data_IF_793280954974
#
_entry.id   IF_793280954974
#
_cell.length_a   1.000
_cell.length_b   1.000
_cell.length_c   1.000
_cell.angle_alpha   90.00
_cell.angle_beta   90.00
_cell.angle_gamma   90.00
#
_symmetry.space_group_name_H-M   'P 1'
#
loop_
_entity.id
_entity.type
_entity.pdbx_description
1 polymer ?
#
# COMPACT_ATOMS: atom_id res chain seq x y z
N UNK A 1 7.17 17.03 -15.81
CA UNK A 1 8.22 17.36 -17.08
C UNK A 1 9.40 16.91 -16.80
N UNK A 2 9.90 16.64 -15.41
CA UNK A 2 11.31 15.73 -15.63
C UNK A 2 11.80 14.83 -15.42
N UNK A 3 11.26 14.04 -15.64
CA UNK A 3 10.94 12.15 -15.26
C UNK A 3 11.12 11.67 -17.03
N UNK A 4 10.91 12.28 -18.30
CA UNK A 4 10.92 11.78 -19.72
C UNK A 4 12.07 12.43 -19.93
N UNK A 5 12.32 13.44 -19.63
CA UNK A 5 13.54 14.86 -20.32
C UNK A 5 14.98 14.49 -20.38
N UNK A 6 15.01 13.06 -19.57
CA UNK A 6 16.59 12.73 -19.39
C UNK A 6 17.02 11.62 -19.70
N UNK A 7 16.13 10.99 -20.78
CA UNK A 7 15.95 10.01 -21.71
C UNK A 7 16.32 10.04 -23.20
N UNK A 8 15.98 11.42 -23.82
CA UNK A 8 15.51 11.85 -24.92
C UNK A 8 17.03 12.58 -25.82
N UNK A 9 18.03 12.24 -25.54
CA UNK A 9 19.40 12.32 -26.09
C UNK A 9 20.13 11.30 -26.45
N UNK A 10 20.12 10.07 -27.00
CA UNK A 10 20.93 9.78 -27.67
C UNK A 10 20.84 8.87 -28.78
N UNK A 11 21.17 8.74 -30.05
CA UNK A 11 20.55 7.15 -30.59
C UNK A 11 20.78 6.09 -30.28
N UNK A 12 19.43 4.66 -30.22
CA UNK A 12 19.77 3.54 -30.51
C UNK A 12 20.55 2.66 -29.37
N UNK A 13 20.60 2.98 -28.00
CA UNK A 13 21.42 2.10 -26.97
C UNK A 13 20.73 2.05 -26.09
N UNK A 14 19.81 0.55 -25.63
CA UNK A 14 19.43 -0.07 -24.39
C UNK A 14 20.17 0.71 -23.04
N UNK A 15 19.50 1.81 -22.21
CA UNK A 15 20.54 2.66 -21.26
C UNK A 15 20.12 1.71 -20.15
N UNK A 16 19.52 0.47 -20.33
CA UNK A 16 19.33 0.05 -18.60
C UNK A 16 20.76 0.06 -17.89
N UNK A 17 22.06 0.11 -18.10
CA UNK A 17 22.83 -0.09 -17.24
C UNK A 17 23.56 1.46 -16.69
N UNK A 18 22.89 2.79 -16.68
CA UNK A 18 22.95 4.11 -16.36
C UNK A 18 22.40 4.91 -15.61
N UNK A 19 21.46 3.65 -15.32
CA UNK A 19 20.38 4.45 -13.66
C UNK A 19 20.52 3.83 -12.65
N UNK A 20 20.81 4.28 -11.37
CA UNK A 20 20.99 3.39 -10.21
C UNK A 20 19.42 2.64 -9.53
N UNK A 21 19.09 1.55 -9.00
CA UNK A 21 18.15 1.14 -8.58
C UNK A 21 17.46 1.86 -7.32
N UNK A 22 16.05 2.71 -7.40
CA UNK A 22 15.33 2.80 -6.08
C UNK A 22 15.33 1.99 -5.16
N UNK A 23 15.84 2.70 -3.58
CA UNK A 23 16.06 1.60 -2.48
C UNK A 23 14.88 2.64 -1.81
N UNK A 24 14.31 3.81 -1.68
CA UNK A 24 13.47 4.47 -1.24
C UNK A 24 12.35 4.70 -1.80
N UNK A 25 10.83 4.04 -1.48
CA UNK A 25 9.95 3.42 -2.09
C UNK A 25 8.58 3.15 -0.69
N UNK A 26 7.45 4.52 -1.21
CA UNK A 26 6.52 4.41 0.21
C UNK A 26 5.20 3.99 -1.35
N UNK A 27 4.71 3.10 -0.57
CA UNK A 27 3.63 2.41 -0.91
C UNK A 27 2.38 2.76 0.08
N UNK A 28 1.55 3.68 -0.74
CA UNK A 28 0.05 4.01 -0.24
C UNK A 28 -0.48 3.01 -0.43
N UNK A 29 -0.91 1.54 0.31
CA UNK A 29 -1.53 0.47 0.10
C UNK A 29 -2.99 0.60 0.11
N UNK A 30 -3.77 1.26 -0.83
CA UNK A 30 -5.16 1.19 -1.37
C UNK A 30 -5.68 -0.08 -0.88
N UNK A 31 -7.35 -0.01 -0.22
CA UNK A 31 -7.88 -1.23 -0.07
C UNK A 31 -8.43 -1.94 -1.39
N UNK A 32 -8.41 -2.80 -1.51
CA UNK A 32 -8.84 -3.32 -2.85
C UNK A 32 -8.78 -3.45 -3.98
N UNK A 33 -7.72 -2.55 -4.10
CA UNK A 33 -7.01 -2.10 -5.60
C UNK A 33 -5.73 -3.10 -5.62
N UNK A 34 -5.41 -4.27 -6.07
CA UNK A 34 -4.82 -5.20 -5.80
C UNK A 34 -3.19 -4.90 -5.28
N UNK A 35 -2.94 -4.05 -4.18
CA UNK A 35 -2.08 -3.62 -3.76
C UNK A 35 -1.42 -4.62 -3.14
N UNK A 36 -1.93 -5.79 -2.58
CA UNK A 36 -1.20 -6.67 -2.04
C UNK A 36 -0.07 -7.66 -2.79
N UNK A 37 -0.80 -7.30 -4.37
CA UNK A 37 0.42 -7.67 -5.38
C UNK A 37 1.44 -6.71 -5.69
N UNK A 38 1.21 -5.94 -5.68
CA UNK A 38 2.59 -4.67 -5.41
C UNK A 38 3.09 -4.54 -3.93
N UNK A 39 3.00 -4.79 -2.98
CA UNK A 39 2.98 -5.16 -1.88
C UNK A 39 4.61 -5.90 -1.64
N UNK A 40 3.83 -7.29 -1.95
CA UNK A 40 4.79 -8.14 -2.19
C UNK A 40 5.71 -8.15 -2.52
N UNK A 41 5.54 -7.65 -3.85
CA UNK A 41 6.83 -7.43 -5.14
C UNK A 41 8.05 -5.87 -4.33
N UNK A 42 7.54 -5.15 -3.35
CA UNK A 42 8.31 -4.44 -2.63
C UNK A 42 9.02 -5.34 -1.40
N UNK A 43 8.47 -5.83 -0.80
CA UNK A 43 8.93 -6.91 0.42
C UNK A 43 10.02 -7.73 -0.24
N UNK A 44 9.93 -8.20 -1.53
CA UNK A 44 10.70 -9.15 -2.13
C UNK A 44 12.11 -8.16 -2.40
N UNK A 45 12.02 -7.45 -2.98
CA UNK A 45 12.80 -6.01 -3.49
C UNK A 45 13.83 -5.95 -2.45
N UNK A 46 12.61 -5.19 -0.88
CA UNK A 46 14.16 -4.70 0.13
C UNK A 46 14.42 -5.81 0.95
N UNK A 47 13.59 -7.08 1.17
CA UNK A 47 14.27 -8.46 2.14
C UNK A 47 15.48 -8.51 1.40
N UNK A 48 15.83 -9.24 0.31
CA UNK A 48 16.79 -9.79 -1.33
C UNK A 48 18.26 -8.68 -0.47
N UNK A 49 17.82 -7.25 -0.56
CA UNK A 49 18.76 -6.32 -0.81
C UNK A 49 19.03 -5.86 0.96
N UNK A 50 18.21 -6.69 2.26
CA UNK A 50 18.40 -6.16 3.23
C UNK A 50 17.82 -4.25 3.83
N UNK A 51 16.84 -3.71 3.06
CA UNK A 51 16.37 -2.96 3.39
C UNK A 51 16.06 -2.88 4.62
N UNK A 52 15.57 -1.73 5.44
CA UNK A 52 14.75 -1.51 6.11
C UNK A 52 13.14 -1.31 6.03
N UNK A 53 12.35 -1.26 6.65
CA UNK A 53 10.96 -0.92 6.63
C UNK A 53 10.29 -0.70 7.54
N UNK A 54 9.45 0.14 7.13
CA UNK A 54 8.32 0.84 8.72
C UNK A 54 7.58 0.29 8.58
N UNK A 55 7.46 -1.03 9.27
CA UNK A 55 6.43 -1.91 9.80
C UNK A 55 5.48 -1.79 11.47
N UNK A 56 4.15 -1.98 11.44
CA UNK A 56 2.99 -2.06 12.09
C UNK A 56 3.47 -3.03 12.99
N UNK A 57 3.44 -2.24 14.22
CA UNK A 57 3.63 -3.15 15.61
C UNK A 57 3.22 -4.60 15.84
N UNK A 58 1.96 -4.87 15.09
CA UNK A 58 1.05 -6.02 15.04
C UNK A 58 0.32 -5.82 13.50
N UNK A 59 0.12 -7.23 13.20
CA UNK A 59 -1.02 -7.30 12.04
C UNK A 59 -0.24 -6.53 10.45
N UNK A 60 -1.16 -6.01 10.04
CA UNK A 60 -0.49 -5.32 8.55
C UNK A 60 -1.09 -3.47 8.58
N UNK A 61 -1.79 -2.82 9.99
CA UNK A 61 -2.66 -1.84 9.72
C UNK A 61 -1.14 -0.47 10.66
N UNK A 62 -1.46 0.74 9.84
CA UNK A 62 -1.00 1.78 10.85
C UNK A 62 -1.85 2.53 11.28
N UNK A 63 -2.76 2.21 12.36
CA UNK A 63 -3.73 3.01 13.17
C UNK A 63 -4.92 3.32 12.32
N UNK A 64 -5.29 2.65 10.77
CA UNK A 64 -6.34 3.08 10.37
C UNK A 64 -7.44 2.70 11.22
N UNK A 65 -8.73 3.47 10.97
CA UNK A 65 -8.67 4.66 10.09
C UNK A 65 -8.39 5.92 10.20
N UNK A 66 -7.57 6.05 11.28
CA UNK A 66 -6.68 7.65 11.72
C UNK A 66 -5.57 8.06 10.94
N UNK A 67 -5.40 8.78 10.28
CA UNK A 67 -4.30 9.17 9.32
C UNK A 67 -2.73 8.47 10.12
N UNK A 68 -2.11 8.25 9.59
CA UNK A 68 -0.55 8.61 10.01
C UNK A 68 0.07 9.16 10.93
N UNK A 69 0.82 8.80 11.90
CA UNK A 69 1.51 9.39 13.09
C UNK A 69 2.51 8.83 12.70
N UNK A 70 3.94 9.48 13.83
CA UNK A 70 4.87 8.81 13.78
C UNK A 70 4.87 8.10 15.34
N UNK A 71 3.83 8.42 15.71
CA UNK A 71 3.53 7.63 17.24
C UNK A 71 2.75 6.05 16.87
N UNK A 72 2.80 6.06 15.77
CA UNK A 72 1.94 4.20 15.00
C UNK A 72 3.33 3.63 14.94
N UNK A 73 4.55 3.82 14.98
CA UNK A 73 5.85 3.14 14.42
C UNK A 73 6.35 3.23 16.08
N UNK A 74 6.66 1.99 16.86
CA UNK A 74 7.67 1.41 17.89
C UNK A 74 8.76 2.08 18.16
N UNK A 75 9.38 2.78 19.13
CA UNK A 75 10.37 3.60 18.83
C UNK A 75 11.70 2.22 18.68
N UNK A 76 11.28 1.04 19.15
CA UNK A 76 12.82 0.10 19.21
C UNK A 76 12.18 -0.69 18.01
N UNK A 77 11.60 -0.30 16.62
CA UNK A 77 11.11 -0.76 15.65
C UNK A 77 12.06 -0.03 14.46
N UNK A 78 12.13 1.65 14.88
CA UNK A 78 12.91 2.72 14.16
C UNK A 78 14.39 1.76 13.73
N UNK A 79 15.08 1.22 13.00
CA UNK A 79 16.15 1.63 13.02
C UNK A 79 17.19 2.70 12.71
N UNK A 80 18.67 3.06 13.32
CA UNK A 80 19.58 4.09 13.12
C UNK A 80 19.59 4.49 11.83
N UNK A 81 19.34 3.89 10.58
CA UNK A 81 19.69 4.11 9.53
C UNK A 81 18.62 5.00 8.51
N UNK A 82 17.17 4.55 9.45
CA UNK A 82 15.63 4.95 8.85
C UNK A 82 15.16 4.54 8.05
N UNK A 83 14.75 4.32 7.25
CA UNK A 83 13.84 3.61 6.65
C UNK A 83 13.80 3.58 5.21
N UNK A 84 13.77 2.50 4.43
CA UNK A 84 13.83 2.29 2.80
C UNK A 84 12.43 2.25 2.35
N UNK A 85 11.27 1.33 2.88
CA UNK A 85 10.51 0.75 2.46
C UNK A 85 9.08 0.90 3.53
N UNK A 86 8.00 1.79 2.50
CA UNK A 86 6.97 2.14 3.59
C UNK A 86 6.02 1.34 2.49
N UNK A 87 5.00 -0.01 3.03
CA UNK A 87 4.30 -0.24 2.05
C UNK A 87 2.56 -1.40 2.65
N UNK A 88 2.73 -1.02 4.07
CA UNK A 88 1.68 -1.68 4.37
C UNK A 88 0.32 -0.17 5.48
N UNK A 89 -0.66 -1.03 5.48
CA UNK A 89 -1.72 -0.34 5.24
C UNK A 89 -1.66 0.87 6.24
N UNK A 90 -2.53 2.00 5.59
CA UNK A 90 -2.17 3.75 6.22
C UNK A 90 -3.22 4.22 5.64
N UNK A 91 -3.94 5.09 6.51
CA UNK A 91 -4.72 6.37 5.85
C UNK A 91 -3.33 7.26 5.55
N UNK A 92 -3.29 8.07 4.55
CA UNK A 92 -2.71 8.84 4.03
C UNK A 92 -2.46 10.00 4.43
N UNK A 93 -1.29 10.62 5.70
CA UNK A 93 -0.36 11.65 5.93
C UNK A 93 0.50 12.81 5.80
N UNK A 94 0.16 13.35 4.64
CA UNK A 94 1.93 13.54 4.11
C UNK A 94 3.00 13.85 4.52
N UNK A 95 2.61 15.05 5.63
CA UNK A 95 3.75 15.46 6.30
C UNK A 95 4.30 14.79 7.25
N UNK A 96 3.63 13.91 8.22
CA UNK A 96 4.17 12.50 8.76
C UNK A 96 5.13 11.67 7.86
N UNK A 97 4.60 11.35 7.05
CA UNK A 97 5.01 10.81 5.91
C UNK A 97 6.02 10.69 5.22
N UNK A 98 6.20 12.09 5.18
CA UNK A 98 7.33 12.63 4.15
C UNK A 98 8.97 13.15 5.43
N UNK A 99 8.48 13.65 6.20
CA UNK A 99 9.58 13.43 7.47
C UNK A 99 9.70 12.38 7.99
N UNK A 100 9.17 10.75 8.06
CA UNK A 100 9.59 9.56 8.25
C UNK A 100 10.72 8.77 7.17
N UNK A 101 10.27 9.36 5.81
CA UNK A 101 10.99 8.29 4.48
C UNK A 101 12.31 9.70 4.43
N UNK A 102 12.97 9.25 3.88
CA UNK A 102 14.10 9.96 3.48
C UNK A 102 13.36 10.67 1.94
N UNK A 103 14.56 12.20 1.63
CA UNK A 103 13.98 12.90 0.69
C UNK A 103 13.83 12.21 -0.50
N UNK A 104 14.67 11.27 -0.94
CA UNK A 104 14.71 10.83 -2.61
C UNK A 104 14.19 9.64 -2.59
N UNK A 105 12.89 9.41 -1.81
CA UNK A 105 11.90 8.20 -1.69
C UNK A 105 10.75 8.75 -2.91
N UNK A 106 10.55 7.48 -3.61
CA UNK A 106 9.92 7.70 -4.33
C UNK A 106 8.00 6.86 -4.36
N UNK A 107 6.88 8.14 -4.33
CA UNK A 107 5.82 7.51 -4.01
C UNK A 107 4.87 7.01 -4.89
N UNK A 108 4.35 5.46 -4.37
CA UNK A 108 3.18 5.66 -5.23
C UNK A 108 2.23 5.46 -4.50
N UNK A 109 1.18 4.75 -5.56
CA UNK A 109 -0.26 4.23 -4.57
C UNK A 109 -0.60 3.64 -5.97
N UNK A 110 -2.27 2.80 -5.53
CA UNK A 110 -2.49 1.93 -7.05
C UNK A 110 -4.16 2.71 -6.86
N UNK A 111 -5.09 2.75 -8.30
CA UNK A 111 -6.16 2.92 -8.09
C UNK A 111 -6.86 1.75 -8.88
N UNK A 112 -8.57 1.70 -8.32
CA UNK A 112 -9.19 0.49 -9.21
C UNK A 112 -10.63 1.19 -9.77
N UNK A 113 -11.69 0.81 -10.36
CA UNK A 113 -12.41 1.25 -10.85
C UNK A 113 -13.60 0.89 -9.80
N UNK A 114 -13.91 1.94 -8.95
CA UNK A 114 -14.71 1.76 -7.53
C UNK A 114 -15.86 1.24 -8.17
N UNK A 115 -16.57 1.08 -9.04
CA UNK A 115 -17.52 -0.35 -8.99
C UNK A 115 -16.98 -1.20 -8.35
N UNK A 116 -15.99 -2.00 -9.32
CA UNK A 116 -15.37 -3.21 -9.09
C UNK A 116 -14.63 -3.25 -7.63
N UNK A 117 -14.62 -1.88 -6.73
CA UNK A 117 -13.50 -1.77 -5.57
C UNK A 117 -14.53 -1.96 -4.86
N UNK A 118 -15.97 -0.98 -4.87
CA UNK A 118 -16.83 -1.18 -3.43
C UNK A 118 -17.83 -2.38 -3.61
N UNK A 119 -18.01 -2.85 -4.85
CA UNK A 119 -18.60 -4.59 -4.59
C UNK A 119 -17.62 -5.35 -4.01
N UNK A 120 -15.84 -5.64 -4.45
CA UNK A 120 -15.09 -5.98 -3.42
C UNK A 120 -14.81 -5.76 -2.16
N UNK A 121 -15.30 -4.79 -1.91
CA UNK A 121 -15.26 -4.30 -0.28
C UNK A 121 -16.39 -4.59 0.36
N UNK A 122 -17.44 -4.67 -0.11
CA UNK A 122 -18.71 -5.15 0.76
C UNK A 122 -19.07 -6.00 0.76
N UNK A 123 -18.27 -7.21 -0.30
CA UNK A 123 -18.08 -8.18 -0.07
C UNK A 123 -17.44 -9.27 0.70
N UNK A 124 -16.33 -8.50 0.63
CA UNK A 124 -14.77 -9.01 1.51
C UNK A 124 -14.79 -8.48 3.05
N UNK A 125 -15.15 -7.63 2.97
CA UNK A 125 -15.47 -6.72 4.81
C UNK A 125 -16.97 -7.21 4.74
N UNK A 126 -17.47 -8.28 4.37
CA UNK A 126 -18.60 -8.52 4.94
C UNK A 126 -19.69 -7.50 5.63
N UNK A 127 -20.11 -6.22 4.95
CA UNK A 127 -20.49 -4.87 5.11
C UNK A 127 -21.82 -5.23 5.51
N UNK A 128 -22.91 -6.03 4.43
CA UNK A 128 -23.82 -6.85 4.87
C UNK A 128 -24.24 -7.03 6.56
N UNK A 129 -23.11 -7.87 6.81
CA UNK A 129 -23.50 -7.89 8.23
C UNK A 129 -23.51 -6.65 9.11
N UNK A 130 -23.07 -5.16 9.05
CA UNK A 130 -22.77 -4.26 10.00
C UNK A 130 -23.78 -3.42 8.97
N UNK A 131 -24.54 -3.70 7.64
CA UNK A 131 -25.37 -2.83 7.51
C UNK A 131 -26.83 -3.63 7.51
N UNK A 132 -26.84 -4.58 7.72
CA UNK A 132 -28.19 -5.38 7.31
C UNK A 132 -28.98 -5.75 6.37
N UNK A 133 -28.17 -5.69 5.24
CA UNK A 133 -28.64 -5.37 3.78
C UNK A 133 -27.83 -6.05 3.32
N UNK A 134 -28.28 -6.76 1.89
CA UNK A 134 -27.05 -6.77 0.32
C UNK A 134 -26.71 -5.19 0.11
N UNK A 135 -26.03 -5.86 -0.71
CA UNK A 135 -25.14 -4.39 -1.83
C UNK A 135 -26.34 -3.54 -2.61
N UNK A 136 -27.26 -4.07 -3.11
CA UNK A 136 -28.29 -4.00 -4.13
C UNK A 136 -29.61 -3.05 -3.26
N UNK A 137 -29.64 -3.57 -1.99
CA UNK A 137 -30.50 -2.77 -0.72
C UNK A 137 -30.46 -2.23 -0.34
N UNK A 138 -28.67 -2.20 0.13
CA UNK A 138 -28.08 -1.18 0.21
C UNK A 138 -27.90 0.38 -0.19
N UNK A 139 -27.69 0.46 -1.92
CA UNK A 139 -27.71 1.26 -2.64
C UNK A 139 -28.66 2.04 -2.92
N UNK A 140 -29.87 1.48 -2.36
CA UNK A 140 -31.48 2.09 -2.68
C UNK A 140 -31.88 2.99 -1.24
N UNK A 141 -31.12 2.60 -0.30
CA UNK A 141 -31.27 3.00 1.21
C UNK A 141 -30.62 4.05 1.84
N UNK A 142 -30.75 5.17 1.66
CA UNK A 142 -30.26 6.56 2.23
C UNK A 142 -29.79 6.37 4.16
N UNK A 143 -30.71 5.53 4.44
CA UNK A 143 -30.93 5.68 6.05
C UNK A 143 -29.32 4.69 5.90
N UNK A 144 -29.20 3.74 5.16
CA UNK A 144 -28.41 3.13 5.29
C UNK A 144 -26.86 3.11 4.88
N UNK A 145 -27.30 4.18 3.87
CA UNK A 145 -25.91 5.16 3.62
C UNK A 145 -25.19 6.20 4.34
N UNK A 146 -25.99 6.79 4.88
CA UNK A 146 -25.93 7.77 5.79
C UNK A 146 -25.46 7.11 7.20
N UNK A 147 -26.01 6.20 7.94
CA UNK A 147 -25.71 5.36 8.58
C UNK A 147 -24.14 4.20 8.56
N UNK A 148 -23.71 3.75 7.48
CA UNK A 148 -22.03 3.93 7.28
C UNK A 148 -21.33 4.90 6.80
N UNK A 149 -22.04 6.34 6.58
CA UNK A 149 -21.06 6.88 6.27
C UNK A 149 -20.38 7.87 7.88
N UNK A 150 -21.82 8.14 8.50
CA UNK A 150 -21.82 8.53 10.01
C UNK A 150 -20.62 7.52 11.11
N UNK A 151 -20.72 5.92 10.68
CA UNK A 151 -19.75 5.49 11.17
C UNK A 151 -18.41 4.90 11.07
N UNK A 152 -18.11 5.64 9.59
CA UNK A 152 -16.53 5.33 8.84
C UNK A 152 -15.55 4.97 9.65
N UNK A 153 -15.58 5.89 10.81
CA UNK A 153 -14.57 5.59 11.86
C UNK A 153 -14.74 4.11 12.69
N UNK A 154 -15.18 3.96 12.60
CA UNK A 154 -15.75 2.46 13.39
C UNK A 154 -16.35 1.30 12.22
N UNK A 155 -16.70 1.47 10.81
CA UNK A 155 -17.06 0.56 9.93
C UNK A 155 -15.57 0.19 9.15
N UNK A 156 -14.37 1.42 8.99
CA UNK A 156 -13.65 1.73 8.59
C UNK A 156 -13.45 1.76 7.26
N UNK A 157 -14.45 1.41 6.21
CA UNK A 157 -14.90 0.99 4.60
C UNK A 157 -16.27 1.60 4.56
N UNK A 158 -16.52 2.24 2.92
CA UNK A 158 -17.71 2.78 2.61
C UNK A 158 -17.27 3.97 1.59
N UNK A 159 -18.28 4.86 1.26
CA UNK A 159 -18.14 5.69 0.56
C UNK A 159 -16.83 6.10 0.00
N UNK A 160 -16.18 6.40 -1.29
CA UNK A 160 -15.36 6.92 -1.66
C UNK A 160 -14.00 6.69 -1.03
N UNK A 161 -13.81 5.14 -1.03
CA UNK A 161 -12.91 4.50 -0.02
C UNK A 161 -11.35 5.24 -0.57
N UNK A 162 -11.14 5.35 -2.10
CA UNK A 162 -9.56 5.56 -2.69
C UNK A 162 -9.48 6.74 -2.02
N UNK A 163 -10.50 7.71 -2.30
CA UNK A 163 -10.29 9.15 -1.51
C UNK A 163 -9.82 9.06 -0.13
N UNK A 164 -10.80 8.25 0.54
CA UNK A 164 -10.38 8.25 2.30
C UNK A 164 -9.17 7.96 2.41
N UNK A 165 -8.49 6.24 1.99
CA UNK A 165 -7.55 5.94 2.04
C UNK A 165 -5.79 7.16 1.61
N UNK A 166 -6.74 8.19 0.46
CA UNK A 166 -5.66 8.80 0.16
C UNK A 166 -5.46 9.71 1.19
N UNK A 167 -6.41 9.66 1.93
CA UNK A 167 -6.39 11.28 3.54
C UNK A 167 -7.24 12.23 3.26
N UNK A 168 -8.06 12.08 2.31
CA UNK A 168 -9.19 12.96 2.54
C UNK A 168 -10.69 12.78 3.10
N UNK A 169 -11.60 13.56 3.26
CA UNK A 169 -12.92 13.28 4.15
C UNK A 169 -13.48 12.78 3.20
N UNK A 170 -13.98 11.55 2.83
CA UNK A 170 -14.64 11.13 1.67
C UNK A 170 -16.33 11.68 1.61
N UNK A 171 -16.62 12.03 2.43
CA UNK A 171 -18.38 12.68 2.70
C UNK A 171 -17.90 14.43 2.14
N UNK A 172 -16.62 14.91 2.59
CA UNK A 172 -16.73 16.25 1.91
C UNK A 172 -16.68 17.12 0.67
N UNK A 173 -16.92 16.14 -0.50
CA UNK A 173 -16.57 16.53 -2.14
C UNK A 173 -17.97 17.14 -2.40
N UNK A 174 -18.52 18.04 -1.79
CA UNK A 174 -19.71 18.87 -2.05
C UNK A 174 -20.06 19.50 -3.46
N UNK A 175 -18.63 20.12 -3.77
CA UNK A 175 -18.21 20.64 -5.37
C UNK A 175 -17.10 20.40 -5.85
N UNK A 176 -17.03 20.62 -7.20
CA UNK A 176 -16.05 19.88 -8.40
C UNK A 176 -14.44 20.84 -7.67
N UNK A 177 -14.65 22.16 -7.17
CA UNK A 177 -13.31 22.52 -6.93
C UNK A 177 -12.54 21.88 -5.92
N UNK A 178 -13.19 21.50 -4.41
CA UNK A 178 -12.52 20.60 -3.85
C UNK A 178 -12.24 18.83 -4.30
N UNK A 179 -12.70 18.32 -5.26
CA UNK A 179 -12.08 17.39 -5.62
C UNK A 179 -10.73 18.03 -6.45
N UNK A 180 -11.18 18.91 -7.16
CA UNK A 180 -9.59 19.27 -8.34
C UNK A 180 -8.47 19.57 -7.37
N UNK A 181 -9.14 20.14 -6.10
CA UNK A 181 -7.73 20.07 -5.38
C UNK A 181 -7.60 19.04 -4.84
N UNK A 182 -8.40 18.41 -4.46
CA UNK A 182 -7.74 16.75 -3.96
C UNK A 182 -6.86 15.99 -4.87
N UNK A 183 -7.30 15.80 -6.37
CA UNK A 183 -6.37 15.44 -6.86
C UNK A 183 -5.28 16.78 -7.59
N UNK A 184 -5.35 17.41 -8.10
CA UNK A 184 -3.50 18.21 -7.60
C UNK A 184 -3.06 18.06 -6.46
N UNK A 185 -3.04 17.52 -5.21
CA UNK A 185 -2.65 17.70 -4.02
C UNK A 185 -2.22 15.88 -4.03
N UNK A 186 -2.99 15.49 -4.74
CA UNK A 186 -2.48 13.80 -5.18
C UNK A 186 -1.43 13.52 -6.61
N UNK A 187 -1.30 14.59 -7.34
CA UNK A 187 -0.19 14.56 -8.51
C UNK A 187 0.64 14.97 -7.52
N UNK A 188 0.96 16.47 -7.12
CA UNK A 188 2.09 16.67 -6.37
C UNK A 188 2.85 15.39 -5.36
N UNK A 189 2.10 14.80 -5.06
CA UNK A 189 2.71 14.11 -3.54
C UNK A 189 3.27 12.44 -4.20
N UNK A 190 2.26 12.09 -5.62
CA UNK A 190 3.06 10.61 -5.67
C UNK A 190 3.02 10.96 -7.31
N UNK A 191 4.50 10.11 -7.35
CA UNK A 191 5.14 9.85 -8.54
C UNK A 191 4.34 9.35 -9.25
N UNK A 192 4.26 8.31 -9.04
CA UNK A 192 3.27 7.15 -10.02
C UNK A 192 1.73 6.88 -9.21
N UNK A 193 0.82 6.78 -10.20
CA UNK A 193 -0.23 6.22 -9.90
C UNK A 193 -0.78 5.20 -10.37
N UNK A 194 -1.06 4.02 -9.81
CA UNK A 194 -0.96 2.43 -10.91
C UNK A 194 -2.54 2.22 -10.86
N UNK A 195 -2.65 1.66 -11.91
CA UNK A 195 -4.37 1.38 -12.23
C UNK A 195 -4.05 -0.16 -12.37
N UNK A 196 -5.30 -0.56 -11.65
CA UNK A 196 -5.24 -1.84 -11.71
C UNK A 196 -5.84 -2.66 -12.49
N UNK A 197 -6.69 -2.12 -13.20
CA UNK A 197 -7.09 -2.66 -14.54
C UNK A 197 -6.11 -2.62 -15.66
N UNK A 198 -4.59 -2.13 -15.42
CA UNK A 198 -3.95 -1.77 -16.48
C UNK A 198 -2.39 -2.46 -15.70
N UNK A 199 -2.62 -3.31 -14.79
CA UNK A 199 -1.34 -3.74 -14.07
C UNK A 199 -0.44 -4.02 -14.51
N UNK A 200 -0.03 -4.65 -15.41
CA UNK A 200 1.18 -4.92 -16.20
C UNK A 200 1.89 -3.98 -16.40
N UNK A 201 0.84 -3.03 -17.21
CA UNK A 201 1.56 -1.72 -18.07
C UNK A 201 1.99 -0.46 -16.55
N UNK A 202 1.45 -0.79 -15.84
CA UNK A 202 1.63 -0.27 -14.62
C UNK A 202 2.73 -0.82 -13.83
N UNK A 203 3.35 -1.69 -13.69
CA UNK A 203 4.66 -2.35 -13.44
C UNK A 203 5.63 -2.72 -14.36
N UNK A 204 5.42 -2.03 -15.75
CA UNK A 204 6.90 -1.87 -16.39
C UNK A 204 6.70 -0.34 -16.24
N UNK A 205 6.00 0.15 -16.20
CA UNK A 205 6.57 1.69 -15.84
C UNK A 205 6.70 2.22 -14.41
N UNK A 206 6.21 1.16 -13.47
CA UNK A 206 7.07 1.59 -12.13
C UNK A 206 8.64 0.58 -11.83
N UNK A 207 8.55 -0.18 -12.72
CA UNK A 207 10.12 -0.72 -12.78
C UNK A 207 11.25 0.44 -13.41
N UNK A 208 10.75 0.74 -15.00
CA UNK A 208 11.62 1.99 -15.78
C UNK A 208 11.44 3.18 -14.37
N UNK A 209 11.22 3.47 -13.46
CA UNK A 209 10.56 4.25 -12.52
C UNK A 209 11.84 4.48 -11.52
N UNK A 210 12.07 2.91 -11.23
CA UNK A 210 12.62 2.48 -9.75
C UNK A 210 13.74 2.13 -10.74
N UNK A 211 13.98 1.97 -11.83
CA UNK A 211 15.60 1.53 -12.39
C UNK A 211 15.83 -0.11 -11.84
N UNK A 212 14.51 -0.71 -11.79
CA UNK A 212 14.54 -2.39 -11.43
C UNK A 212 14.47 -3.27 -12.34
N UNK A 213 14.83 -4.34 -12.61
CA UNK A 213 14.64 -5.44 -13.32
C UNK A 213 13.54 -5.52 -13.01
N UNK A 214 13.10 -6.70 -14.78
CA UNK A 214 11.80 -7.79 -14.78
C UNK A 214 11.81 -8.69 -13.76
N UNK A 215 12.44 -9.25 -12.97
CA UNK A 215 12.72 -10.09 -12.49
C UNK A 215 11.84 -9.14 -10.87
N UNK A 216 12.13 -8.03 -10.52
CA UNK A 216 11.81 -7.78 -9.10
C UNK A 216 10.48 -7.52 -9.14
N UNK A 217 9.86 -7.08 -10.76
CA UNK A 217 8.43 -7.07 -10.55
C UNK A 217 7.71 -8.23 -10.91
N UNK A 218 8.14 -9.16 -11.54
CA UNK A 218 7.55 -10.18 -11.47
C UNK A 218 6.38 -10.51 -10.46
N UNK A 219 5.14 -11.03 -10.55
CA UNK A 219 4.39 -11.55 -9.32
C UNK A 219 3.38 -12.91 -10.01
N UNK A 220 2.97 -13.16 -8.35
CA UNK A 220 1.85 -14.20 -8.47
C UNK A 220 0.78 -12.93 -7.80
N UNK A 221 -0.59 -13.61 -8.37
CA UNK A 221 -1.69 -12.69 -7.68
C UNK A 221 -1.93 -12.93 -6.45
N UNK A 222 -2.34 -12.40 -5.61
CA UNK A 222 -2.29 -11.91 -3.95
C UNK A 222 -3.80 -11.82 -3.59
N UNK A 223 -4.36 -12.35 -2.90
CA UNK A 223 -6.04 -12.24 -2.40
C UNK A 223 -7.13 -12.38 -3.70
N UNK A 224 -6.59 -13.51 -4.78
CA UNK A 224 -7.66 -13.23 -5.56
C UNK A 224 -8.75 -14.08 -5.09
N UNK A 225 -10.54 -13.33 -5.29
CA UNK A 225 -11.64 -13.89 -4.23
C UNK A 225 -11.50 -15.43 -4.76
N UNK A 226 -11.76 -16.05 -4.25
CA UNK A 226 -12.67 -17.79 -4.88
C UNK A 226 -13.93 -17.48 -5.52
N UNK A 227 -15.00 -16.98 -4.89
CA UNK A 227 -15.98 -17.22 -5.78
C UNK A 227 -15.80 -15.58 -6.60
N UNK A 228 -16.31 -15.68 -8.21
CA UNK A 228 -16.39 -14.64 -9.05
C UNK A 228 -17.91 -13.94 -8.40
N UNK A 229 -17.97 -12.83 -8.49
CA UNK A 229 -18.92 -11.70 -8.12
C UNK A 229 -20.33 -12.13 -9.09
N UNK A 230 -21.01 -12.28 -8.85
CA UNK A 230 -22.81 -12.13 -9.89
C UNK A 230 -22.31 -10.99 -10.88
N UNK A 231 -22.63 -11.46 -12.20
CA UNK A 231 -22.81 -10.61 -13.10
C UNK A 231 -23.56 -8.97 -12.95
N UNK A 232 -22.80 -8.08 -12.59
CA UNK A 232 -23.42 -7.03 -11.84
C UNK A 232 -24.40 -6.34 -13.20
N UNK A 233 -25.41 -5.63 -12.35
CA UNK A 233 -26.39 -5.20 -13.64
C UNK A 233 -26.11 -3.72 -14.00
N UNK A 234 -26.29 -3.34 -14.85
CA UNK A 234 -26.48 -1.93 -15.45
C UNK A 234 -26.64 -1.16 -14.39
N UNK A 235 -28.00 -1.35 -13.74
CA UNK A 235 -28.70 0.18 -12.87
C UNK A 235 -27.77 -0.14 -11.55
N UNK A 236 -27.27 -1.64 -11.15
CA UNK A 236 -26.78 -1.37 -9.98
C UNK A 236 -25.24 -1.17 -10.33
N UNK A 237 -24.54 -0.84 -11.24
CA UNK A 237 -22.87 -0.17 -11.69
C UNK A 237 -23.35 1.67 -11.72
N UNK A 238 -24.65 1.65 -12.18
CA UNK A 238 -24.84 2.78 -12.06
C UNK A 238 -25.27 3.90 -10.75
N UNK A 239 -26.07 2.89 -9.75
CA UNK A 239 -25.45 3.32 -8.33
C UNK A 239 -24.34 3.43 -7.62
N UNK A 240 -23.85 2.08 -7.76
CA UNK A 240 -22.52 2.25 -7.10
C UNK A 240 -21.56 3.17 -8.03
N UNK A 241 -21.44 3.72 -9.07
CA UNK A 241 -20.66 5.13 -9.84
C UNK A 241 -21.55 6.32 -8.84
N UNK A 242 -22.89 6.58 -9.07
CA UNK A 242 -23.53 7.50 -8.04
C UNK A 242 -22.98 7.77 -6.28
N UNK A 243 -22.81 6.60 -6.13
CA UNK A 243 -22.72 6.39 -4.55
C UNK A 243 -20.92 6.65 -4.44
N UNK A 244 -20.11 6.29 -5.48
CA UNK A 244 -18.57 6.73 -5.20
C UNK A 244 -18.03 7.61 -6.29
N UNK A 245 -19.04 8.66 -6.51
CA UNK A 245 -18.68 9.54 -7.35
C UNK A 245 -17.51 10.53 -7.37
N UNK A 246 -17.38 10.77 -6.13
CA UNK A 246 -15.89 11.58 -6.08
C UNK A 246 -14.67 10.45 -6.37
N UNK A 247 -14.39 9.13 -5.90
CA UNK A 247 -13.54 7.90 -6.19
C UNK A 247 -13.45 7.73 -7.79
N UNK A 248 -14.54 8.15 -9.16
CA UNK A 248 -15.23 7.95 -10.23
C UNK A 248 -14.00 8.71 -11.03
N UNK A 249 -14.71 9.91 -10.38
CA UNK A 249 -13.19 11.26 -11.15
C UNK A 249 -12.17 11.15 -10.53
N UNK A 250 -11.45 10.58 -9.18
CA UNK A 250 -10.35 10.32 -9.28
C UNK A 250 -9.62 9.25 -9.87
N UNK A 251 -10.34 7.88 -10.29
CA UNK A 251 -10.07 7.36 -11.05
C UNK A 251 -9.67 7.31 -12.64
N UNK A 252 -10.61 8.06 -12.99
CA UNK A 252 -10.40 8.14 -14.51
C UNK A 252 -9.53 9.25 -14.80
N UNK A 253 -9.42 10.18 -13.84
CA UNK A 253 -8.39 11.35 -14.32
C UNK A 253 -6.80 10.49 -14.60
N UNK A 254 -6.25 9.57 -13.05
CA UNK A 254 -5.16 8.80 -13.07
C UNK A 254 -5.20 8.19 -14.26
N UNK A 255 -6.27 7.15 -14.68
CA UNK A 255 -6.15 6.23 -15.85
C UNK A 255 -5.90 7.13 -17.06
N UNK A 256 -6.50 8.25 -17.58
CA UNK A 256 -6.17 8.77 -18.45
C UNK A 256 -5.09 9.34 -18.69
N UNK A 257 -3.86 9.61 -17.06
CA UNK A 257 -2.74 9.86 -16.81
C UNK A 257 -1.68 8.83 -17.55
N UNK A 258 -2.37 7.57 -17.10
CA UNK A 258 -1.57 7.01 -17.42
C UNK A 258 -1.32 5.88 -18.57
N UNK A 259 -2.34 5.82 -19.07
CA UNK A 259 -3.14 5.52 -20.57
C UNK A 259 -1.71 6.77 -21.47
N UNK A 260 -1.81 7.75 -21.23
CA UNK A 260 -1.04 8.91 -22.01
C UNK A 260 0.77 8.23 -21.44
N UNK A 261 0.74 7.68 -20.08
CA UNK A 261 2.32 7.24 -20.29
C UNK A 261 2.43 6.45 -20.77
N UNK A 262 1.71 5.59 -20.95
CA UNK A 262 1.95 4.08 -21.60
C UNK A 262 1.74 4.48 -23.38
N UNK A 263 1.07 5.82 -23.96
CA UNK A 263 1.28 6.10 -25.54
C UNK A 263 2.89 6.87 -25.65
N UNK A 264 3.07 7.53 -24.55
CA UNK A 264 4.70 8.07 -24.34
C UNK A 264 5.72 7.06 -24.45
N UNK A 265 5.63 5.80 -24.05
CA UNK A 265 6.06 5.19 -23.64
C UNK A 265 6.81 4.13 -25.04
N UNK A 266 5.27 3.90 -25.77
CA UNK A 266 5.09 3.62 -27.03
C UNK A 266 4.68 2.33 -27.24
N UNK A 267 3.09 2.31 -27.43
CA UNK A 267 2.42 1.41 -27.87
C UNK A 267 2.73 -0.58 -28.17
N UNK A 268 3.89 0.06 -29.06
CA UNK A 268 4.38 -1.05 -29.77
C UNK A 268 5.42 -1.90 -28.81
N UNK A 269 6.30 -1.09 -28.15
CA UNK A 269 7.14 -1.34 -27.00
C UNK A 269 6.40 -1.91 -25.91
N UNK A 270 5.54 -0.88 -25.13
CA UNK A 270 4.63 -1.53 -23.84
C UNK A 270 3.97 -2.92 -24.50
N UNK A 271 3.46 -3.60 -24.86
CA UNK A 271 3.15 -4.79 -25.36
C UNK A 271 4.35 -5.17 -25.30
N UNK A 272 5.45 -5.07 -26.24
CA UNK A 272 6.67 -6.73 -25.59
C UNK A 272 6.83 -7.14 -24.73
N UNK A 273 7.09 -5.76 -23.91
CA UNK A 273 7.44 -5.85 -22.40
C UNK A 273 6.55 -6.59 -21.09
N UNK A 274 5.07 -6.06 -21.79
CA UNK A 274 3.85 -7.04 -21.19
C UNK A 274 3.90 -8.71 -21.31
N UNK A 275 4.32 -8.57 -22.71
CA UNK A 275 4.54 -10.27 -23.06
C UNK A 275 5.44 -10.78 -22.77
N UNK A 276 6.68 -10.23 -22.43
CA UNK A 276 7.99 -10.27 -21.86
C UNK A 276 7.50 -10.74 -20.12
N UNK A 277 6.89 -9.78 -19.62
CA UNK A 277 6.57 -10.26 -18.02
C UNK A 277 5.16 -11.28 -17.56
N UNK A 278 4.25 -11.13 -18.47
CA UNK A 278 3.32 -12.62 -18.26
C UNK A 278 3.97 -13.73 -19.27
N UNK A 279 5.04 -14.04 -19.94
CA UNK A 279 5.52 -15.33 -20.08
C UNK A 279 6.44 -15.39 -18.69
N UNK A 280 7.39 -14.92 -18.26
CA UNK A 280 8.17 -15.11 -16.50
C UNK A 280 7.54 -15.41 -15.74
N UNK A 281 6.41 -14.73 -15.72
CA UNK A 281 5.14 -14.87 -14.75
C UNK A 281 4.55 -16.12 -15.11
N UNK A 282 3.96 -16.50 -16.09
CA UNK A 282 3.82 -18.24 -16.78
C UNK A 282 4.74 -19.21 -15.80
N UNK A 283 5.92 -18.42 -16.93
CA UNK A 283 6.93 -20.30 -16.79
C UNK A 283 7.43 -20.15 -15.31
N UNK A 284 7.15 -19.33 -14.04
CA UNK A 284 7.25 -19.16 -12.69
C UNK A 284 5.88 -19.70 -12.09
N UNK A 285 4.98 -19.31 -12.40
CA UNK A 285 3.58 -20.42 -12.03
C UNK A 285 4.06 -22.05 -12.03
N UNK A 286 4.22 -21.71 -13.66
CA UNK A 286 4.23 -23.28 -13.46
C UNK A 286 5.24 -24.21 -12.88
N UNK A 287 6.56 -23.56 -12.76
CA UNK A 287 7.30 -23.91 -11.84
C UNK A 287 7.49 -24.31 -10.50
N UNK A 288 6.60 -23.21 -9.92
CA UNK A 288 6.28 -23.03 -8.48
C UNK A 288 5.49 -23.18 -7.46
N UNK A 289 4.07 -23.67 -8.69
CA UNK A 289 2.80 -23.27 -8.01
C UNK A 289 2.07 -24.50 -8.74
N UNK A 290 1.59 -25.56 -7.62
CA UNK A 290 0.79 -26.53 -8.04
C UNK A 290 -0.49 -26.19 -7.46
N UNK A 291 -1.34 -25.70 -7.31
CA UNK A 291 -2.47 -25.26 -6.78
C UNK A 291 -2.92 -24.02 -6.27
N UNK A 292 -3.92 -23.64 -6.48
CA UNK A 292 -4.50 -22.52 -5.60
C UNK A 292 -5.72 -23.36 -4.71
N UNK A 293 -5.63 -22.92 -3.36
CA UNK A 293 -6.39 -24.00 -2.37
C UNK A 293 -6.89 -22.32 -1.51
N UNK A 294 -7.52 -22.96 -0.31
CA UNK A 294 -7.71 -22.31 0.97
C UNK A 294 -8.37 -23.32 2.12
N UNK A 295 -8.19 -22.17 3.68
CA UNK A 295 -8.15 -22.48 4.47
C UNK A 295 -7.29 -23.08 5.18
N UNK A 296 -7.34 -23.59 6.69
CA UNK A 296 -6.00 -24.46 7.40
C UNK A 296 -5.02 -25.62 6.82
N UNK A 297 -5.60 -26.20 5.94
CA UNK A 297 -4.40 -27.10 5.35
C UNK A 297 -3.70 -26.55 4.32
N UNK A 298 -3.44 -25.31 3.98
CA UNK A 298 -2.28 -24.54 3.38
C UNK A 298 -1.30 -24.24 4.48
N UNK A 299 -0.35 -24.33 3.89
CA UNK A 299 1.01 -24.01 4.98
C UNK A 299 1.13 -22.35 5.03
N UNK A 300 1.32 -22.09 6.23
CA UNK A 300 0.89 -20.73 7.16
C UNK A 300 1.84 -19.77 6.25
N UNK A 301 3.28 -19.94 5.45
CA UNK A 301 3.83 -19.27 4.93
C UNK A 301 3.11 -18.31 3.73
N UNK A 302 2.57 -19.01 2.94
CA UNK A 302 1.83 -18.72 1.67
C UNK A 302 0.16 -19.12 2.20
N UNK A 303 -0.60 -19.39 3.57
CA UNK A 303 -1.96 -19.06 3.60
C UNK A 303 -2.27 -18.16 3.72
N UNK A 304 -3.33 -17.73 2.93
CA UNK A 304 -3.89 -15.99 2.99
C UNK A 304 -5.17 -15.74 4.36
N UNK A 305 -5.10 -14.46 4.96
CA UNK A 305 -5.92 -14.29 6.48
C UNK A 305 -7.34 -14.70 6.44
N UNK A 306 -7.78 -14.61 4.85
CA UNK A 306 -9.15 -14.53 4.52
C UNK A 306 -9.54 -16.08 4.07
N UNK A 307 -10.09 -16.98 4.14
CA UNK A 307 -10.74 -18.08 3.91
C UNK A 307 -11.60 -18.09 2.49
N UNK A 308 -12.15 -16.82 1.92
CA UNK A 308 -12.56 -16.03 1.22
C UNK A 308 -11.73 -16.35 -0.56
N UNK A 309 -10.64 -16.26 -0.33
CA UNK A 309 -9.78 -15.78 -1.06
C UNK A 309 -8.67 -16.95 -1.25
N UNK A 310 -7.96 -17.20 -2.66
CA UNK A 310 -6.95 -18.11 -2.59
C UNK A 310 -5.64 -18.12 -2.01
N UNK A 311 -4.73 -18.74 -1.46
CA UNK A 311 -3.96 -19.29 -0.85
C UNK A 311 -3.06 -19.88 -2.10
N UNK A 312 -1.32 -19.78 -2.39
CA UNK A 312 -0.59 -20.31 -3.04
C UNK A 312 0.02 -21.75 -2.48
N UNK A 313 -0.13 -22.74 -3.02
CA UNK A 313 0.15 -23.97 -2.57
C UNK A 313 1.27 -24.22 -3.53
N UNK A 314 2.32 -24.65 -3.32
CA UNK A 314 3.67 -24.68 -3.99
C UNK A 314 4.05 -25.70 -4.59
N UNK A 315 4.10 -26.35 -5.11
CA UNK A 315 4.90 -27.48 -5.53
C UNK A 315 5.86 -28.51 -4.74
N UNK A 316 5.43 -29.43 -3.94
CA UNK A 316 7.02 -30.38 -3.37
C UNK A 316 7.90 -30.12 -3.76
N UNK A 317 9.30 -30.37 -3.31
CA UNK A 317 10.73 -30.04 -3.22
C UNK A 317 10.93 -28.86 -3.55
N UNK A 318 10.41 -27.77 -3.55
CA UNK A 318 10.36 -26.06 -4.78
C UNK A 318 10.84 -25.49 -3.18
N UNK A 319 12.39 -25.73 -3.33
CA UNK A 319 13.06 -24.48 -2.32
C UNK A 319 13.60 -23.74 -3.10
N UNK A 320 13.42 -22.86 -4.34
CA UNK A 320 13.56 -21.76 -4.95
C UNK A 320 12.93 -20.63 -3.84
N UNK A 321 14.15 -19.70 -3.78
CA UNK A 321 13.97 -18.59 -2.87
C UNK A 321 12.85 -17.42 -3.48
N UNK A 322 12.94 -17.49 -4.47
CA UNK A 322 11.55 -16.51 -5.65
C UNK A 322 10.74 -17.07 -5.32
N UNK A 323 10.41 -18.26 -5.59
CA UNK A 323 9.01 -18.85 -5.28
C UNK A 323 8.08 -18.65 -4.30
N UNK A 324 9.14 -19.39 -3.12
CA UNK A 324 8.70 -18.91 -1.85
C UNK A 324 8.21 -17.95 -1.72
N UNK A 325 9.23 -16.67 -2.02
CA UNK A 325 8.97 -15.34 -1.44
C UNK A 325 7.88 -14.57 -2.37
N UNK A 326 7.32 -15.32 -3.57
CA UNK A 326 6.47 -14.84 -4.43
C UNK A 326 5.07 -15.11 -4.29
N UNK A 327 4.88 -16.22 -3.32
CA UNK A 327 3.99 -17.59 -2.89
C UNK A 327 3.80 -16.65 -1.52
N UNK A 328 4.35 -15.73 -0.95
CA UNK A 328 4.60 -15.69 0.80
C UNK A 328 3.40 -14.57 0.96
N UNK A 329 2.11 -15.07 1.90
CA UNK A 329 1.19 -13.93 2.33
C UNK A 329 1.63 -13.06 3.17
N UNK A 330 0.56 -11.89 2.79
CA UNK A 330 1.12 -10.61 3.57
C UNK A 330 1.60 -10.64 5.25
N UNK A 331 0.72 -11.28 6.02
CA UNK A 331 0.90 -11.65 7.63
C UNK A 331 2.20 -12.08 7.86
N UNK A 332 2.15 -13.65 7.22
CA UNK A 332 3.80 -14.06 7.69
C UNK A 332 4.75 -12.95 6.95
N UNK A 333 4.82 -12.79 6.02
CA UNK A 333 5.91 -11.98 5.63
C UNK A 333 5.84 -10.94 6.28
N UNK A 334 5.10 -9.91 6.56
CA UNK A 334 5.71 -9.21 7.41
C UNK A 334 6.23 -9.37 8.72
N UNK A 335 5.81 -10.41 9.75
CA UNK A 335 6.10 -11.14 10.81
C UNK A 335 7.76 -11.48 10.16
N UNK A 336 8.09 -12.21 9.36
CA UNK A 336 9.11 -12.92 8.67
C UNK A 336 10.62 -11.04 8.52
N UNK A 337 9.95 -10.19 8.24
CA UNK A 337 10.40 -8.72 7.98
C UNK A 337 10.81 -8.16 9.11
N UNK A 338 9.62 -8.52 10.25
CA UNK A 338 10.22 -8.09 11.31
C UNK A 338 11.28 -8.43 12.47
N UNK A 339 10.99 -9.70 12.53
CA UNK A 339 12.00 -10.78 12.66
C UNK A 339 13.39 -10.56 12.57
N UNK A 340 13.76 -10.16 11.13
CA UNK A 340 15.09 -9.92 10.43
C UNK A 340 15.26 -8.32 10.39
N UNK A 341 14.32 -7.69 11.04
CA UNK A 341 14.53 -6.17 11.33
C UNK A 341 15.47 -5.66 12.45
N UNK A 342 14.47 -6.50 13.24
CA UNK A 342 15.15 -6.35 15.34
C UNK A 342 16.35 -7.39 14.84
N UNK A 343 16.87 -7.90 14.50
CA UNK A 343 17.96 -8.91 14.55
C UNK A 343 18.83 -7.65 14.19
N UNK A 344 18.84 -7.06 13.21
CA UNK A 344 19.82 -6.80 12.53
C UNK A 344 20.31 -5.28 13.19
N UNK A 345 18.98 -4.65 13.62
CA UNK A 345 19.16 -3.60 14.94
C UNK A 345 19.96 -3.89 15.91
N UNK A 346 19.89 -5.48 16.69
CA UNK A 346 20.73 -5.59 17.69
C UNK A 346 21.88 -5.89 17.31
N UNK A 347 22.51 -6.89 15.92
CA UNK A 347 23.65 -6.67 16.00
C UNK A 347 24.64 -5.51 15.56
N UNK A 348 23.55 -4.38 15.31
CA UNK A 348 24.21 -2.89 14.82
C UNK A 348 24.82 -2.56 16.69
N UNK A 349 24.03 -2.91 16.94
CA UNK A 349 24.49 -2.03 18.50
C UNK A 349 25.91 -2.51 19.30
N UNK A 350 26.31 -3.70 18.99
CA UNK A 350 27.32 -4.58 18.84
C UNK A 350 28.73 -4.33 18.35
N UNK A 351 28.29 -3.65 16.95
CA UNK A 351 29.52 -3.02 15.76
C UNK A 351 29.95 -1.71 16.01
N UNK A 352 28.93 -0.74 17.00
CA UNK A 352 29.50 0.26 17.23
C UNK A 352 31.24 0.22 17.69
N UNK A 353 31.51 1.10 17.68
CA UNK A 353 33.14 0.97 18.50
C UNK A 353 32.73 1.57 19.70
N UNK A 354 32.52 1.03 21.04
CA UNK A 354 32.94 2.14 22.20
C UNK A 354 34.41 2.84 22.05
N UNK A 355 34.13 4.09 21.28
CA UNK A 355 34.89 5.06 21.24
C UNK A 355 35.38 5.25 23.18
N UNK A 356 36.88 5.27 22.81
CA UNK A 356 37.36 5.34 24.18
C UNK A 356 37.49 6.75 24.56
N UNK A 357 37.62 7.03 25.55
CA UNK A 357 37.37 8.17 26.36
C UNK A 357 38.43 9.28 25.55
N UNK A 358 38.16 10.37 25.24
CA UNK A 358 38.35 11.93 25.38
C UNK A 358 37.25 12.76 25.77
N UNK A 359 37.86 13.41 27.40
CA UNK A 359 37.26 14.69 27.54
C UNK A 359 36.97 15.74 26.80
N UNK A 360 35.53 16.33 26.79
CA UNK A 360 36.14 17.62 26.36
C UNK A 360 34.36 17.62 26.71
N UNK A 361 34.55 18.58 27.87
CA UNK A 361 33.11 19.00 28.94
C UNK A 361 32.40 20.22 27.81
N UNK A 362 31.07 19.55 27.49
CA UNK A 362 29.95 20.11 27.12
C UNK A 362 28.62 20.57 27.98
N UNK A 363 28.20 21.47 28.32
CA UNK A 363 27.00 22.07 28.99
C UNK A 363 25.95 20.70 28.78
N UNK A 364 25.22 20.20 30.20
CA UNK A 364 23.71 20.22 29.82
C UNK A 364 22.85 20.88 29.15
N UNK A 365 22.11 20.25 28.80
CA UNK A 365 20.60 21.06 28.40
C UNK A 365 19.71 21.54 29.76
N UNK A 366 19.32 22.51 30.48
CA UNK A 366 18.94 22.88 31.31
C UNK A 366 17.66 22.44 31.05
N UNK A 367 16.60 21.21 31.92
CA UNK A 367 15.39 20.87 32.08
C UNK A 367 14.82 22.15 32.68
N UNK A 368 13.10 22.89 32.08
CA UNK A 368 12.57 23.63 32.48
C UNK A 368 11.47 22.83 32.86
N UNK A 369 11.73 22.47 34.57
CA UNK A 369 10.68 22.20 35.22
C UNK A 369 10.15 22.85 36.13
N UNK A 370 9.37 23.99 36.44
CA UNK A 370 8.43 24.51 37.49
C UNK A 370 7.35 24.75 37.03
N UNK A 371 6.02 24.06 37.19
CA UNK A 371 4.74 24.99 37.66
C UNK A 371 4.15 24.36 38.91
N UNK A 372 4.03 24.51 40.05
CA UNK A 372 3.67 24.64 41.33
C UNK A 372 2.53 23.87 41.40
N UNK A 373 2.51 23.06 42.67
CA UNK A 373 0.95 22.27 42.73
C UNK A 373 0.47 23.50 43.83
N UNK A 374 -0.99 24.28 43.64
CA UNK A 374 -1.76 24.54 44.45
C UNK A 374 -2.53 23.77 44.90
N UNK A 375 -2.96 23.12 46.29
CA UNK A 375 -4.00 22.26 47.15
C UNK A 375 -5.06 23.29 46.89
N UNK A 376 -6.19 23.07 46.89
CA UNK A 376 -7.72 23.93 47.40
C UNK A 376 -8.22 22.34 47.55
N UNK A 377 -8.54 22.41 49.06
CA UNK A 377 -9.50 21.64 50.12
C UNK A 377 -10.92 22.17 49.70
N UNK A 378 -12.16 21.50 49.35
CA UNK A 378 -13.45 21.48 49.41
C UNK A 378 -14.39 20.60 49.84
N UNK A 379 -14.70 20.39 50.85
CA UNK A 379 -15.96 19.38 51.20
C UNK A 379 -16.76 19.43 50.21
N UNK A 380 -17.73 18.28 50.00
CA UNK A 380 -18.87 18.01 49.71
C UNK A 380 -19.84 18.63 51.27
N UNK A 381 -21.01 18.75 50.53
CA UNK A 381 -22.36 18.54 51.31
C UNK A 381 -23.35 17.58 50.83
N UNK A 382 -23.48 16.52 51.60
CA UNK A 382 -24.81 15.78 51.24
C UNK A 382 -26.01 16.64 51.31
N UNK A 383 -26.77 15.92 50.21
CA UNK A 383 -28.17 16.57 49.76
C UNK A 383 -28.75 15.45 49.16
#
# INVERSE_FOLDING_TARGET
>A
RRFLSNRTGSSGGDCRGCCRPALNVFLLKTHKCASSTVQNVLMRFGDRRNLSFALPQGGNYFGHPKSFSMSMIPPDMIPPWGFNIFCHHVRFGSDDIKHLMPPDTVFITILRDPVNLFESLYLYYHLENHTGVPLDAFLKNDAKQLWLDKHRYASRFGRNQMLFDLGFDASGFTNTSDLDSAIQQIEDSFHLVLIAELFDESLILLRDLLCWDTQDVVYFEHNQRMQKAPETSKELRREMEEYNAGDKVLYLHFKRKLERMIDEYGRKRMRQEVDGLQLWKNLLYEHCVEKLDSGRTVAYETREYSDDVYSIVLRSGVNNRLCLDMARAELPYTERLREKQRLLSRNHWWTLPFGGSSSTRGQPLRRAASVSRRRSSRRMPRG
#
